data_IF_080542212569
#
_entry.id   IF_080542212569
#
_cell.length_a   1.000
_cell.length_b   1.000
_cell.length_c   1.000
_cell.angle_alpha   90.00
_cell.angle_beta   90.00
_cell.angle_gamma   90.00
#
_symmetry.space_group_name_H-M   'P 1'
#
loop_
_entity.id
_entity.type
_entity.pdbx_description
1 polymer ?
#
# COMPACT_ATOMS: atom_id res chain seq x y z
N UNK A 1 -47.17 11.91 -20.60
CA UNK A 1 -46.05 10.89 -21.33
C UNK A 1 -44.88 11.09 -20.73
N UNK A 2 -44.69 10.73 -19.91
CA UNK A 2 -43.40 10.90 -19.33
C UNK A 2 -42.27 10.10 -19.66
N UNK A 3 -41.01 10.17 -19.81
CA UNK A 3 -39.74 9.69 -20.15
C UNK A 3 -39.13 8.92 -19.41
N UNK A 4 -39.06 7.19 -19.58
CA UNK A 4 -38.42 6.33 -19.01
C UNK A 4 -37.15 6.69 -19.12
N UNK A 5 -36.49 6.74 -17.60
CA UNK A 5 -35.28 7.07 -16.94
C UNK A 5 -34.21 5.73 -17.15
N UNK A 6 -33.66 4.98 -17.64
CA UNK A 6 -32.72 4.27 -18.09
C UNK A 6 -31.53 4.64 -16.93
N UNK A 7 -31.72 3.86 -15.87
CA UNK A 7 -30.41 3.54 -15.36
C UNK A 7 -29.66 2.76 -15.66
N UNK A 8 -28.66 2.64 -16.16
CA UNK A 8 -27.14 1.88 -16.31
C UNK A 8 -26.93 1.83 -14.71
N UNK A 9 -27.02 0.61 -13.94
CA UNK A 9 -26.67 0.81 -12.48
C UNK A 9 -25.26 -0.36 -13.18
N UNK A 10 -24.33 -0.33 -13.56
CA UNK A 10 -23.25 -1.28 -13.14
C UNK A 10 -22.90 -1.53 -11.80
N UNK A 11 -23.71 -2.13 -10.93
CA UNK A 11 -23.87 -1.87 -9.69
C UNK A 11 -23.02 -3.72 -9.71
N UNK A 12 -21.28 -3.16 -9.63
CA UNK A 12 -20.42 -4.68 -8.60
C UNK A 12 -21.19 -4.79 -7.62
N UNK A 13 -22.36 -6.08 -7.60
CA UNK A 13 -22.79 -6.77 -6.44
C UNK A 13 -21.40 -7.07 -5.58
N UNK A 14 -21.43 -6.47 -4.53
CA UNK A 14 -20.41 -6.87 -3.11
C UNK A 14 -20.59 -8.70 -3.87
N UNK A 15 -19.59 -8.70 -3.94
CA UNK A 15 -19.40 -10.38 -3.90
C UNK A 15 -19.18 -11.28 -2.33
N UNK A 16 -18.82 -10.50 -1.66
CA UNK A 16 -19.27 -11.17 -0.42
C UNK A 16 -20.94 -10.09 0.43
N UNK A 17 -21.29 -10.14 -0.01
CA UNK A 17 -22.75 -8.97 0.43
C UNK A 17 -23.65 -10.21 1.69
N UNK A 18 -23.24 -11.37 1.73
CA UNK A 18 -24.17 -12.50 2.05
C UNK A 18 -23.18 -12.69 3.29
N UNK A 19 -22.20 -12.24 3.81
CA UNK A 19 -21.52 -12.73 5.06
C UNK A 19 -21.37 -11.55 6.15
N UNK A 20 -21.50 -12.04 7.01
CA UNK A 20 -21.33 -10.84 8.29
C UNK A 20 -20.19 -10.13 8.07
N UNK A 21 -20.16 -9.14 9.25
CA UNK A 21 -18.65 -8.18 9.32
C UNK A 21 -17.85 -8.93 9.83
N UNK A 22 -17.78 -10.22 11.09
CA UNK A 22 -16.97 -10.93 11.25
C UNK A 22 -16.07 -11.81 10.55
N UNK A 23 -17.32 -12.33 9.69
CA UNK A 23 -16.43 -13.59 8.72
C UNK A 23 -16.09 -12.97 7.80
N UNK A 24 -16.38 -11.93 7.41
CA UNK A 24 -15.71 -10.47 6.48
C UNK A 24 -14.22 -10.88 7.24
N UNK A 25 -13.98 -9.84 8.11
CA UNK A 25 -13.02 -9.95 9.40
C UNK A 25 -12.24 -11.18 8.98
N UNK A 26 -12.76 -12.27 9.50
CA UNK A 26 -11.92 -13.46 9.81
C UNK A 26 -11.06 -13.79 8.36
N UNK A 27 -12.12 -13.85 7.41
CA UNK A 27 -11.71 -14.32 5.75
C UNK A 27 -10.49 -13.32 5.65
N UNK A 28 -10.55 -12.19 5.57
CA UNK A 28 -9.45 -11.21 5.26
C UNK A 28 -8.16 -10.78 6.11
N UNK A 29 -8.86 -11.57 7.48
CA UNK A 29 -7.48 -11.76 8.55
C UNK A 29 -6.76 -12.78 8.26
N UNK A 30 -7.06 -14.16 7.56
CA UNK A 30 -6.67 -15.45 6.86
C UNK A 30 -6.23 -15.07 5.67
N UNK A 31 -6.55 -14.65 4.82
CA UNK A 31 -5.77 -14.29 3.81
C UNK A 31 -4.55 -13.12 3.84
N UNK A 32 -4.85 -12.30 4.86
CA UNK A 32 -3.42 -11.34 4.86
C UNK A 32 -2.52 -12.72 5.63
N UNK A 33 -2.74 -13.17 6.70
CA UNK A 33 -2.13 -14.52 7.08
C UNK A 33 -1.37 -15.08 5.64
N UNK A 34 -1.78 -16.21 4.83
CA UNK A 34 -1.27 -16.47 3.69
C UNK A 34 -0.29 -15.99 2.85
N UNK A 35 -0.79 -14.25 2.85
CA UNK A 35 -0.12 -13.29 1.92
C UNK A 35 0.88 -13.31 2.67
N UNK A 36 1.27 -13.22 4.25
CA UNK A 36 2.21 -12.69 4.83
C UNK A 36 3.21 -14.11 5.07
N UNK A 37 2.73 -15.06 4.67
CA UNK A 37 3.02 -16.18 4.93
C UNK A 37 4.31 -16.80 3.33
N UNK A 38 3.36 -16.22 2.13
CA UNK A 38 3.96 -16.67 0.85
C UNK A 38 4.42 -15.43 0.36
N UNK A 39 4.84 -13.72 1.18
CA UNK A 39 5.98 -13.05 1.32
C UNK A 39 7.24 -13.15 1.93
N UNK A 40 7.07 -14.12 3.02
CA UNK A 40 8.28 -14.78 3.73
C UNK A 40 8.84 -15.57 2.76
N UNK A 41 8.20 -16.00 2.07
CA UNK A 41 8.87 -17.77 1.27
C UNK A 41 9.50 -16.98 0.37
N UNK A 42 9.34 -15.34 -0.35
CA UNK A 42 9.42 -14.63 -1.22
C UNK A 42 8.27 -15.52 -2.91
N UNK A 43 7.66 -15.91 -2.20
CA UNK A 43 6.58 -15.78 -3.27
C UNK A 43 5.59 -14.62 -3.80
N UNK A 44 6.06 -13.62 -4.01
CA UNK A 44 5.10 -12.39 -4.42
C UNK A 44 4.37 -12.43 -4.78
N UNK A 45 4.45 -13.29 -6.19
CA UNK A 45 2.76 -13.79 -6.73
C UNK A 45 1.39 -14.15 -5.62
N UNK A 46 1.80 -14.97 -4.94
CA UNK A 46 0.76 -15.66 -4.58
C UNK A 46 0.61 -14.36 -3.12
N UNK A 47 1.80 -14.25 -2.41
CA UNK A 47 1.65 -12.74 -1.68
C UNK A 47 0.37 -11.56 -2.24
N UNK A 48 0.69 -11.57 -3.44
CA UNK A 48 -0.52 -10.06 -3.98
C UNK A 48 -1.54 -10.62 -4.04
N UNK A 49 -1.90 -12.24 -4.65
CA UNK A 49 -3.00 -12.97 -4.91
C UNK A 49 -3.81 -12.40 -3.81
N UNK A 50 -3.31 -13.45 -2.65
CA UNK A 50 -3.49 -13.34 -0.98
C UNK A 50 -3.97 -12.35 -0.39
N UNK A 51 -3.36 -10.69 -0.11
CA UNK A 51 -3.49 -9.79 -0.12
C UNK A 51 -4.64 -8.88 -0.78
N UNK A 52 -4.74 -9.37 -2.03
CA UNK A 52 -5.73 -9.03 -2.92
C UNK A 52 -7.43 -9.81 -2.35
N UNK A 53 -7.45 -10.78 -2.38
CA UNK A 53 -8.45 -11.40 -1.18
C UNK A 53 -8.31 -10.88 -0.53
N UNK A 54 -7.44 -10.43 0.84
CA UNK A 54 -8.41 -9.84 1.70
C UNK A 54 -8.84 -8.31 1.75
N UNK A 55 -8.26 -7.66 0.79
CA UNK A 55 -8.73 -6.31 0.59
C UNK A 55 -10.20 -6.20 0.07
N UNK A 56 -10.64 -7.67 -1.08
CA UNK A 56 -12.10 -7.78 -1.24
C UNK A 56 -12.81 -7.72 -0.28
N UNK A 57 -12.52 -8.42 1.31
CA UNK A 57 -13.22 -8.91 2.09
C UNK A 57 -13.17 -7.36 3.03
N UNK A 58 -12.64 -6.62 3.10
CA UNK A 58 -12.14 -5.26 3.74
C UNK A 58 -11.42 -4.29 2.52
N UNK A 59 -12.04 -3.70 2.05
CA UNK A 59 -11.60 -2.63 1.06
C UNK A 59 -11.45 -1.29 1.73
N UNK A 60 -11.85 -1.07 3.17
CA UNK A 60 -10.95 -0.12 3.92
C UNK A 60 -9.80 -0.16 5.01
N UNK A 61 -9.44 -1.50 5.45
CA UNK A 61 -8.24 -1.92 5.64
C UNK A 61 -6.60 -1.75 5.41
N UNK A 62 -6.56 -0.49 5.80
CA UNK A 62 -5.36 0.19 5.33
C UNK A 62 -3.85 -0.87 5.96
N UNK A 63 -3.63 -1.81 6.17
CA UNK A 63 -2.63 -2.91 6.50
C UNK A 63 -2.90 -3.74 5.46
N UNK A 64 -3.79 -4.53 4.48
CA UNK A 64 -3.95 -5.13 3.60
C UNK A 64 -3.35 -4.30 2.86
N UNK A 65 -3.84 -3.06 2.25
CA UNK A 65 -2.80 -2.32 0.98
C UNK A 65 -1.69 -2.23 1.29
N UNK A 66 -0.93 -2.23 2.92
CA UNK A 66 0.11 -1.94 2.80
C UNK A 66 1.39 -2.83 2.64
N UNK A 67 0.58 -3.95 3.18
CA UNK A 67 1.04 -5.44 3.04
C UNK A 67 1.19 -6.14 0.73
N UNK A 68 -0.08 -5.32 0.50
CA UNK A 68 0.07 -5.98 -0.84
C UNK A 68 0.96 -4.68 -1.48
N UNK A 69 1.42 -3.51 -1.14
CA UNK A 69 2.44 -2.41 -1.89
C UNK A 69 4.10 -2.96 -1.71
N UNK A 70 3.98 -4.00 -0.30
CA UNK A 70 5.86 -3.96 -0.10
C UNK A 70 5.56 -5.87 -0.99
N UNK A 71 4.64 -6.38 -1.27
CA UNK A 71 4.74 -7.44 -2.16
C UNK A 71 5.02 -7.13 -3.79
N UNK A 72 4.21 -6.13 -4.21
CA UNK A 72 4.60 -5.13 -5.68
C UNK A 72 5.44 -4.63 -5.96
N UNK A 73 6.73 -4.44 -4.60
CA UNK A 73 7.85 -3.41 -4.78
C UNK A 73 8.57 -4.53 -4.78
N UNK A 74 8.64 -5.55 -4.20
CA UNK A 74 9.36 -6.47 -4.18
C UNK A 74 9.53 -7.28 -5.31
N UNK A 75 8.20 -7.45 -6.12
CA UNK A 75 7.78 -8.06 -7.47
C UNK A 75 8.24 -6.99 -8.47
N UNK A 76 8.36 -6.12 -8.08
CA UNK A 76 9.59 -4.71 -8.97
C UNK A 76 8.91 -4.10 -10.13
N UNK A 77 7.40 -3.95 -8.92
CA UNK A 77 5.99 -3.15 -9.47
C UNK A 77 6.05 -2.01 -8.97
N UNK A 78 6.86 -1.26 -8.73
CA UNK A 78 7.07 0.19 -8.33
C UNK A 78 5.68 1.26 -8.00
N UNK A 79 5.44 0.97 -9.56
CA UNK A 79 3.63 2.12 -9.96
C UNK A 79 3.00 1.64 -8.78
N UNK A 80 2.31 0.17 -9.03
CA UNK A 80 1.51 -0.77 -8.14
C UNK A 80 1.47 -0.47 -6.82
N UNK A 81 2.95 -0.38 -6.19
CA UNK A 81 3.45 -0.19 -4.87
C UNK A 81 2.74 1.01 -4.09
N UNK A 82 3.34 2.32 -5.47
CA UNK A 82 2.89 3.42 -4.72
C UNK A 82 1.46 3.54 -4.97
N UNK A 83 0.83 2.97 -5.93
CA UNK A 83 -0.51 3.40 -6.02
C UNK A 83 -1.35 2.61 -4.59
N UNK A 84 -1.05 1.62 -4.14
CA UNK A 84 -1.63 0.87 -2.98
C UNK A 84 -1.13 1.89 -1.52
N UNK A 85 0.19 2.38 -1.53
CA UNK A 85 0.83 3.08 0.03
C UNK A 85 -0.19 4.11 -0.24
N UNK A 86 -0.22 4.88 -1.75
CA UNK A 86 -1.16 5.99 -1.16
C UNK A 86 -3.07 6.06 -1.09
N UNK A 87 -3.27 4.65 -1.42
CA UNK A 87 -4.77 4.18 -0.49
C UNK A 87 -4.52 3.74 1.06
N UNK A 88 -3.05 3.63 1.00
CA UNK A 88 -3.04 3.24 2.65
C UNK A 88 -3.10 4.35 3.47
N UNK A 89 -2.62 5.65 2.70
CA UNK A 89 -2.32 6.77 3.39
C UNK A 89 -4.17 7.97 3.21
N UNK A 90 -4.81 7.34 2.23
CA UNK A 90 -6.19 8.23 2.15
C UNK A 90 -7.17 7.44 2.95
N UNK A 91 -6.96 5.96 3.46
CA UNK A 91 -7.51 5.44 4.31
C UNK A 91 -7.21 5.85 5.54
N UNK A 92 -5.92 5.96 6.32
CA UNK A 92 -5.53 5.89 7.49
C UNK A 92 -4.30 7.20 7.28
N UNK A 93 -4.04 8.48 6.82
CA UNK A 93 -3.66 9.44 7.34
C UNK A 93 -2.56 9.63 8.39
N UNK A 94 -2.64 9.26 9.57
CA UNK A 94 -1.86 9.25 10.52
C UNK A 94 -1.22 7.45 10.36
N UNK A 95 -1.07 7.06 9.99
CA UNK A 95 -0.61 5.49 10.32
C UNK A 95 0.84 5.90 9.18
N UNK A 96 2.03 5.90 9.92
CA UNK A 96 3.43 6.15 9.21
C UNK A 96 3.90 4.91 8.47
N UNK A 97 3.37 3.60 8.42
CA UNK A 97 3.58 2.74 7.88
C UNK A 97 2.89 3.04 6.01
N UNK A 98 1.94 3.82 6.03
CA UNK A 98 1.71 4.20 4.37
C UNK A 98 2.37 4.85 4.05
N UNK A 99 3.02 5.97 4.53
CA UNK A 99 4.53 6.91 3.69
C UNK A 99 5.56 6.26 4.40
N UNK A 100 5.92 5.27 4.58
CA UNK A 100 6.86 4.27 5.09
C UNK A 100 6.79 3.19 3.35
N UNK A 101 5.69 3.12 2.78
CA UNK A 101 5.78 2.17 1.51
C UNK A 101 6.11 2.61 0.44
N UNK A 102 5.19 4.33 0.69
CA UNK A 102 5.19 5.68 -0.37
C UNK A 102 6.92 5.76 -0.87
N UNK A 103 7.30 6.19 0.58
CA UNK A 103 8.49 6.16 0.13
C UNK A 103 9.90 5.48 -0.04
N UNK A 104 9.84 3.92 0.49
CA UNK A 104 10.49 3.03 -0.48
C UNK A 104 10.32 3.01 -1.50
N UNK A 105 8.99 2.85 -2.40
CA UNK A 105 8.51 2.87 -3.78
C UNK A 105 8.95 4.09 -4.48
N UNK A 106 9.18 5.57 -4.19
CA UNK A 106 10.22 6.37 -4.45
C UNK A 106 11.70 5.76 -4.56
N UNK A 107 12.05 5.57 -3.71
CA UNK A 107 13.42 5.18 -3.62
C UNK A 107 13.92 4.40 -4.38
N UNK A 108 12.95 2.94 -4.82
CA UNK A 108 13.24 2.11 -5.37
C UNK A 108 13.12 2.47 -6.83
N UNK A 109 12.67 3.57 -7.37
CA UNK A 109 12.51 4.17 -8.82
C UNK A 109 13.71 5.28 -9.09
N UNK A 110 14.81 4.99 -7.62
CA UNK A 110 16.00 6.38 -7.59
C UNK A 110 14.95 7.96 -7.82
N UNK A 111 13.75 7.80 -7.00
CA UNK A 111 13.04 9.33 -7.14
C UNK A 111 13.22 9.82 -5.86
N UNK A 112 14.61 9.72 -5.64
CA UNK A 112 15.28 10.19 -4.41
C UNK A 112 14.64 11.61 -3.47
N UNK A 113 14.47 12.25 -4.03
CA UNK A 113 13.82 13.77 -3.66
C UNK A 113 12.08 13.41 -3.30
N UNK A 114 11.52 12.41 -3.75
CA UNK A 114 10.07 12.15 -3.48
C UNK A 114 10.25 10.76 -2.37
N UNK A 115 10.76 10.07 -2.00
CA UNK A 115 11.07 9.37 -1.17
C UNK A 115 11.12 10.14 0.00
N UNK A 116 12.58 11.30 0.00
CA UNK A 116 12.65 12.06 1.62
C UNK A 116 10.95 12.67 1.63
N UNK A 117 10.62 13.61 0.39
CA UNK A 117 9.56 14.22 1.28
C UNK A 117 8.67 13.14 1.74
N UNK A 118 8.46 12.00 1.17
CA UNK A 118 7.36 10.89 1.55
C UNK A 118 7.66 10.56 3.20
N UNK A 119 8.90 10.52 3.80
CA UNK A 119 9.44 9.97 4.87
C UNK A 119 9.15 10.79 5.60
N UNK A 120 9.77 12.66 5.39
CA UNK A 120 9.54 13.40 6.03
C UNK A 120 8.22 13.95 6.54
N UNK A 121 7.17 13.65 5.63
CA UNK A 121 5.39 13.98 5.55
C UNK A 121 5.24 12.37 6.62
N UNK A 122 5.66 11.46 6.56
CA UNK A 122 5.25 9.89 7.93
C UNK A 122 5.79 10.31 8.93
N UNK A 123 6.94 11.59 9.30
CA UNK A 123 7.96 11.46 10.57
C UNK A 123 7.10 12.79 11.13
N UNK A 124 6.10 13.48 10.43
CA UNK A 124 4.97 14.77 11.04
C UNK A 124 3.88 13.56 11.89
N UNK A 125 3.69 12.75 11.17
CA UNK A 125 2.36 11.93 11.67
C UNK A 125 2.41 11.12 12.94
N UNK A 126 3.55 10.15 12.71
CA UNK A 126 4.05 8.87 13.38
C UNK A 126 5.65 9.32 13.90
N UNK A 127 5.92 10.57 14.72
CA UNK A 127 6.82 11.28 15.27
C UNK A 127 7.93 10.12 16.29
N UNK A 128 8.91 9.46 16.02
CA UNK A 128 9.94 8.71 16.51
C UNK A 128 9.89 7.50 15.91
N UNK A 129 8.72 7.03 14.71
CA UNK A 129 9.05 6.22 14.23
C UNK A 129 10.58 5.84 13.23
N UNK A 130 11.29 4.56 13.85
CA UNK A 130 12.75 4.43 13.41
C UNK A 130 12.51 3.76 11.78
N UNK A 131 11.63 3.13 11.16
CA UNK A 131 11.36 2.58 9.76
C UNK A 131 11.68 4.11 8.92
N UNK A 132 10.26 5.14 9.40
CA UNK A 132 10.36 6.45 8.51
C UNK A 132 12.05 6.91 8.63
N UNK A 133 12.77 7.14 9.99
CA UNK A 133 13.54 7.55 10.49
C UNK A 133 15.34 7.20 9.49
N UNK A 134 15.10 5.65 9.28
CA UNK A 134 15.87 4.67 8.63
C UNK A 134 15.65 5.18 7.09
N UNK A 135 14.64 5.29 6.94
CA UNK A 135 14.13 5.47 4.97
C UNK A 135 14.45 6.96 4.25
N UNK A 136 14.06 7.92 5.66
CA UNK A 136 14.59 9.43 5.23
C UNK A 136 16.25 9.31 5.56
N UNK A 137 16.43 8.78 5.83
CA UNK A 137 18.76 8.76 6.19
C UNK A 137 19.17 8.35 4.97
N UNK A 138 18.55 6.84 4.34
CA UNK A 138 19.02 6.02 3.23
C UNK A 138 18.59 7.12 2.14
N UNK A 139 17.37 7.61 2.22
CA UNK A 139 16.68 8.78 0.96
C UNK A 139 18.01 9.23 0.84
N UNK A 140 18.30 10.50 1.54
CA UNK A 140 18.95 11.40 1.96
C UNK A 140 20.58 11.30 1.65
N UNK A 141 20.58 10.45 1.62
CA UNK A 141 22.50 10.06 1.24
C UNK A 141 22.47 9.63 -0.26
N UNK A 142 21.80 9.09 -0.42
CA UNK A 142 21.61 8.64 -2.22
C UNK A 142 20.98 10.08 -2.63
N UNK A 143 20.29 10.78 -2.32
CA UNK A 143 20.19 11.78 -3.15
C UNK A 143 21.39 12.71 -3.24
N UNK A 144 22.29 13.30 -2.07
CA UNK A 144 23.65 13.70 -1.76
C UNK A 144 24.22 13.58 -3.03
N UNK A 145 24.62 11.85 -2.94
CA UNK A 145 25.98 11.09 -4.10
C UNK A 145 24.91 11.60 -5.33
N UNK A 146 23.54 11.48 -5.87
CA UNK A 146 23.03 11.73 -7.23
C UNK A 146 23.68 13.08 -7.49
N UNK A 147 23.23 14.22 -6.32
CA UNK A 147 23.70 15.43 -6.90
C UNK A 147 25.15 15.61 -6.92
N UNK A 148 25.90 15.05 -6.27
CA UNK A 148 27.28 14.61 -6.12
C UNK A 148 28.16 14.55 -7.95
N UNK A 149 27.65 13.33 -8.22
CA UNK A 149 27.43 12.92 -9.49
C UNK A 149 27.08 13.91 -10.59
N UNK A 150 25.97 14.53 -10.55
CA UNK A 150 25.61 15.62 -11.68
C UNK A 150 26.60 16.84 -11.63
N UNK A 151 27.79 16.77 -10.56
CA UNK A 151 28.20 18.13 -10.65
C UNK A 151 29.59 18.22 -11.28
#
# INVERSE_FOLDING_TARGET
MAPQRRRTGKGSKDAHANLSAEERTQQGTEAKNRGNEAYAAGDHATAIKEFTSAIAFEPTNHIYYSNRSAAYLSAGNAALAMQDANKCIEIDPKWGKGYARLGAAYYFIKSYQKAVSAYTKGLTVDKGNKQLQAGLTQAQAALQVLEEEAS
#
